data_IF_108455019369
#
_entry.id   IF_108455019369
#
_cell.length_a   1.000
_cell.length_b   1.000
_cell.length_c   1.000
_cell.angle_alpha   90.00
_cell.angle_beta   90.00
_cell.angle_gamma   90.00
#
_symmetry.space_group_name_H-M   'P 1'
#
loop_
_entity.id
_entity.type
_entity.pdbx_description
1 polymer ?
#
# COMPACT_ATOMS: atom_id res chain seq x y z
N UNK A 1 19.32 -2.64 -0.63
CA UNK A 1 18.38 -2.89 0.38
C UNK A 1 18.82 -3.06 1.85
N UNK A 2 19.43 -4.21 1.94
CA UNK A 2 20.34 -4.77 2.37
C UNK A 2 21.26 -3.97 3.62
N UNK A 3 21.92 -3.39 2.99
CA UNK A 3 22.79 -2.22 4.03
C UNK A 3 21.73 -1.75 4.62
N UNK A 4 19.84 -1.55 4.94
CA UNK A 4 19.49 -0.50 5.63
C UNK A 4 19.01 -1.78 6.61
N UNK A 5 18.71 -2.93 6.26
CA UNK A 5 18.13 -3.76 7.20
C UNK A 5 19.75 -4.11 8.14
N UNK A 6 20.68 -4.23 7.58
CA UNK A 6 21.39 -5.17 8.15
C UNK A 6 22.15 -4.31 9.39
N UNK A 7 21.91 -2.52 9.30
CA UNK A 7 22.16 -1.70 10.35
C UNK A 7 21.02 -2.25 11.67
N UNK A 8 20.19 -2.48 11.03
CA UNK A 8 19.21 -3.17 12.09
C UNK A 8 19.55 -4.16 13.33
N UNK A 9 20.85 -4.67 12.70
CA UNK A 9 21.36 -6.40 13.21
C UNK A 9 21.35 -5.96 14.82
N UNK A 10 20.88 -6.31 15.69
CA UNK A 10 21.22 -5.82 16.69
C UNK A 10 20.30 -5.52 17.93
N UNK A 11 19.08 -4.83 16.95
CA UNK A 11 18.11 -4.16 17.68
C UNK A 11 16.96 -5.61 17.69
N UNK A 12 16.21 -5.26 18.74
CA UNK A 12 15.05 -6.38 19.43
C UNK A 12 13.85 -6.15 17.73
N UNK A 13 13.82 -7.29 17.83
CA UNK A 13 12.50 -7.83 16.57
C UNK A 13 11.17 -7.05 15.79
N UNK A 14 10.64 -6.59 17.55
CA UNK A 14 9.20 -5.57 17.54
C UNK A 14 10.11 -4.35 17.08
N UNK A 15 11.09 -4.13 17.39
CA UNK A 15 11.79 -2.70 17.01
C UNK A 15 11.77 -2.60 15.57
N UNK A 16 12.41 -3.29 14.99
CA UNK A 16 13.36 -3.89 13.67
C UNK A 16 11.77 -3.60 12.73
N UNK A 17 10.51 -4.09 13.47
CA UNK A 17 9.33 -4.32 12.42
C UNK A 17 8.55 -3.05 12.56
N UNK A 18 9.04 -2.34 13.37
CA UNK A 18 8.13 -0.71 13.39
C UNK A 18 9.33 0.28 12.59
N UNK A 19 10.27 -0.15 12.56
CA UNK A 19 11.39 0.62 11.52
C UNK A 19 11.20 0.63 9.96
N UNK A 20 11.35 -0.71 9.67
CA UNK A 20 10.33 -1.80 8.48
C UNK A 20 9.56 -0.83 7.71
N UNK A 21 8.88 -1.12 8.78
CA UNK A 21 7.19 -1.03 8.30
C UNK A 21 7.47 0.50 7.92
N UNK A 22 7.79 1.75 8.53
CA UNK A 22 7.86 2.83 7.86
C UNK A 22 8.64 3.11 6.63
N UNK A 23 9.86 2.14 6.72
CA UNK A 23 9.97 2.34 5.00
C UNK A 23 9.62 1.80 3.88
N UNK A 24 8.45 0.77 4.64
CA UNK A 24 7.79 -0.08 3.33
C UNK A 24 6.85 1.32 2.87
N UNK A 25 6.33 1.56 4.24
CA UNK A 25 5.19 2.50 4.27
C UNK A 25 5.35 3.86 3.34
N UNK A 26 7.07 4.24 3.76
CA UNK A 26 7.11 5.96 2.62
C UNK A 26 7.78 5.09 1.11
N UNK A 27 8.05 3.81 0.92
CA UNK A 27 8.48 3.18 -0.42
C UNK A 27 7.53 3.28 -1.20
N UNK A 28 5.90 2.70 -0.96
CA UNK A 28 4.50 2.10 -1.25
C UNK A 28 4.32 3.64 -2.07
N UNK A 29 4.27 4.28 -1.71
CA UNK A 29 3.68 6.03 -2.05
C UNK A 29 4.16 6.52 -3.13
N UNK A 30 5.39 5.88 -3.91
CA UNK A 30 5.61 6.18 -5.50
C UNK A 30 4.77 5.20 -6.04
N UNK A 31 4.74 3.87 -5.93
CA UNK A 31 4.15 2.96 -6.56
C UNK A 31 2.21 2.90 -6.67
N UNK A 32 1.99 3.29 -5.76
CA UNK A 32 0.06 3.78 -5.05
C UNK A 32 0.25 5.05 -6.22
N UNK A 33 0.80 6.20 -6.57
CA UNK A 33 0.53 7.35 -6.85
C UNK A 33 1.04 7.04 -8.81
N UNK A 34 1.74 6.10 -8.75
CA UNK A 34 2.09 5.27 -10.55
C UNK A 34 0.54 4.96 -10.93
N UNK A 35 0.50 4.01 -10.28
CA UNK A 35 -0.71 2.86 -10.38
C UNK A 35 -1.91 3.92 -10.55
N UNK A 36 -2.19 5.04 -9.74
CA UNK A 36 -3.59 5.71 -9.84
C UNK A 36 -3.65 7.04 -10.60
N UNK A 37 -2.17 7.04 -11.61
CA UNK A 37 -2.23 7.83 -12.69
C UNK A 37 -2.30 7.48 -13.27
N UNK A 38 -2.23 6.17 -13.60
CA UNK A 38 -2.75 4.81 -15.02
C UNK A 38 -4.05 4.56 -15.02
N UNK A 39 -4.99 4.52 -14.32
CA UNK A 39 -6.19 4.27 -14.16
C UNK A 39 -7.00 4.96 -14.81
N UNK A 40 -7.83 4.52 -16.07
CA UNK A 40 -8.39 5.41 -16.47
C UNK A 40 -9.52 5.91 -15.91
N UNK A 41 -10.09 7.64 -16.69
CA UNK A 41 -11.02 8.85 -15.75
C UNK A 41 -11.95 7.65 -15.02
N UNK A 42 -12.73 7.09 -16.13
CA UNK A 42 -14.33 6.91 -15.84
C UNK A 42 -13.98 5.39 -14.88
N UNK A 43 -13.11 5.20 -14.50
CA UNK A 43 -12.96 3.99 -13.17
C UNK A 43 -12.59 4.86 -12.19
N UNK A 44 -12.92 6.08 -11.95
CA UNK A 44 -12.82 6.81 -10.68
C UNK A 44 -13.17 6.20 -9.08
N UNK A 45 -13.48 5.30 -9.00
CA UNK A 45 -13.70 3.92 -7.99
C UNK A 45 -12.71 3.30 -7.85
N UNK A 46 -12.37 2.67 -8.79
CA UNK A 46 -10.93 2.25 -8.66
C UNK A 46 -9.56 3.15 -8.42
N UNK A 47 -9.64 3.75 -9.08
CA UNK A 47 -8.57 4.78 -8.72
C UNK A 47 -8.41 5.26 -7.26
N UNK A 48 -9.34 5.43 -6.24
CA UNK A 48 -9.48 5.85 -5.58
C UNK A 48 -9.54 4.52 -4.18
N UNK A 49 -10.19 3.46 -4.45
CA UNK A 49 -9.68 2.23 -3.83
C UNK A 49 -7.89 1.75 -3.97
N UNK A 50 -7.17 2.31 -4.64
CA UNK A 50 -5.39 1.99 -4.75
C UNK A 50 -5.02 2.15 -3.52
N UNK A 51 -4.80 1.47 -2.74
CA UNK A 51 -4.05 1.60 -1.09
C UNK A 51 -2.50 0.58 -1.21
N UNK A 52 -1.85 1.47 -0.07
CA UNK A 52 -0.63 0.69 0.42
C UNK A 52 -1.35 0.79 1.66
N UNK A 53 -1.26 -1.36 2.30
CA UNK A 53 -1.78 -1.86 3.68
C UNK A 53 -0.46 -2.16 4.12
N UNK A 54 -0.11 -1.90 5.04
CA UNK A 54 1.58 -2.31 5.76
C UNK A 54 1.11 -3.31 6.62
N UNK A 55 1.58 -4.42 6.73
CA UNK A 55 1.73 -5.39 7.56
C UNK A 55 2.94 -5.90 8.32
N UNK A 56 2.92 -5.54 9.71
CA UNK A 56 4.17 -6.17 10.64
C UNK A 56 3.77 -7.48 10.74
N UNK A 57 5.52 -8.21 11.08
CA UNK A 57 5.34 -9.37 11.58
C UNK A 57 6.98 -9.11 13.07
N UNK A 58 6.23 -8.85 13.80
CA UNK A 58 6.86 -8.60 14.82
C UNK A 58 7.87 -9.79 15.31
N UNK A 59 7.34 -10.45 15.61
CA UNK A 59 8.16 -11.96 15.56
C UNK A 59 9.56 -11.89 15.13
N UNK A 60 9.17 -11.75 13.71
CA UNK A 60 10.55 -11.80 12.29
C UNK A 60 11.28 -10.80 12.02
N UNK A 61 11.19 -9.65 12.89
CA UNK A 61 11.77 -8.29 12.52
C UNK A 61 10.93 -7.40 11.24
N UNK A 62 10.30 -7.79 10.75
CA UNK A 62 9.87 -7.36 9.16
C UNK A 62 8.32 -6.75 8.87
N UNK A 63 8.33 -6.21 8.20
CA UNK A 63 6.93 -5.87 7.38
C UNK A 63 6.96 -5.90 5.58
N UNK A 64 5.90 -5.86 5.37
CA UNK A 64 5.63 -6.06 3.90
C UNK A 64 4.44 -4.84 3.72
N UNK A 65 4.78 -4.64 3.07
CA UNK A 65 3.94 -3.15 1.80
C UNK A 65 2.96 -4.00 1.01
N UNK A 66 1.51 -4.57 0.93
CA UNK A 66 0.39 -5.06 0.12
C UNK A 66 -0.11 -3.96 -0.52
N UNK A 67 -0.13 -3.93 -1.99
CA UNK A 67 -0.37 -2.64 -3.17
C UNK A 67 -1.39 -2.88 -3.95
N UNK A 68 -2.72 -2.37 -3.58
CA UNK A 68 -3.83 -3.11 -4.71
C UNK A 68 -4.99 -1.97 -4.45
N UNK A 69 -6.06 -2.32 -4.74
CA UNK A 69 -7.50 -1.91 -4.58
C UNK A 69 -7.73 -2.46 -2.77
N UNK A 70 -8.20 -1.38 -2.29
CA UNK A 70 -8.68 -2.12 -0.71
C UNK A 70 -10.00 -3.14 -0.82
N UNK A 71 -9.41 -4.09 -0.31
CA UNK A 71 -10.19 -5.29 0.18
C UNK A 71 -11.15 -4.86 0.77
N UNK A 72 -12.81 -5.06 0.60
CA UNK A 72 -13.81 -4.64 1.23
C UNK A 72 -13.91 -3.70 1.25
N UNK A 73 -13.74 -2.45 0.77
CA UNK A 73 -14.11 -1.35 0.52
C UNK A 73 -14.64 -0.99 -0.53
N UNK A 74 -16.10 -0.25 -0.31
CA UNK A 74 -17.21 -0.23 -1.20
C UNK A 74 -16.73 1.09 -1.62
N UNK A 75 -17.48 1.40 -2.78
CA UNK A 75 -16.84 2.93 -3.53
C UNK A 75 -18.39 3.67 -4.22
N UNK A 76 -18.64 4.78 -4.06
CA UNK A 76 -19.63 5.58 -5.17
C UNK A 76 -19.08 6.57 -5.45
N UNK A 77 -19.56 7.15 -6.42
CA UNK A 77 -18.78 7.98 -7.08
C UNK A 77 -17.81 9.07 -7.19
N UNK A 78 -16.56 7.82 -6.68
CA UNK A 78 -15.02 8.22 -5.78
C UNK A 78 -15.02 8.25 -4.70
N UNK A 79 -16.01 8.38 -3.56
CA UNK A 79 -15.74 8.22 -1.76
C UNK A 79 -15.70 6.96 -1.72
N UNK A 80 -14.76 6.67 -1.05
CA UNK A 80 -15.14 5.51 0.05
C UNK A 80 -16.52 4.90 0.74
N UNK A 81 -17.15 4.49 1.11
CA UNK A 81 -18.70 4.73 1.70
C UNK A 81 -18.68 4.00 3.40
N UNK A 82 -19.01 4.18 4.13
CA UNK A 82 -18.63 3.95 5.84
C UNK A 82 -19.47 2.85 6.17
N UNK A 83 -18.99 1.62 6.78
CA UNK A 83 -20.05 0.73 6.78
C UNK A 83 -21.69 1.76 7.22
N UNK A 84 -22.35 0.48 6.77
CA UNK A 84 -23.36 0.41 7.23
C UNK A 84 -24.84 1.83 6.30
N UNK A 85 -23.84 2.70 5.80
CA UNK A 85 -24.55 3.10 4.69
C UNK A 85 -24.76 2.48 3.08
N UNK A 86 -25.95 2.67 2.50
CA UNK A 86 -26.62 2.04 1.40
C UNK A 86 -25.84 1.62 0.30
N UNK A 87 -26.00 0.14 0.26
CA UNK A 87 -24.89 -0.22 -0.83
C UNK A 87 -25.58 -0.50 -2.25
N UNK A 88 -26.73 0.05 -2.16
CA UNK A 88 -27.07 0.37 -3.51
C UNK A 88 -26.20 0.78 -5.06
N UNK A 89 -25.86 0.56 -5.99
CA UNK A 89 -24.57 1.19 -6.58
C UNK A 89 -23.48 0.96 -6.05
N UNK A 90 -23.25 0.91 -4.97
CA UNK A 90 -21.53 0.45 -4.53
C UNK A 90 -20.74 -0.27 -5.32
N UNK A 91 -19.33 0.48 -5.82
CA UNK A 91 -18.63 -0.96 -6.25
C UNK A 91 -17.48 -0.92 -5.47
N UNK A 92 -17.14 -2.53 -5.52
CA UNK A 92 -16.38 -3.23 -4.68
C UNK A 92 -15.27 -3.56 -5.84
N UNK A 93 -14.27 -2.37 -5.63
CA UNK A 93 -13.06 -1.90 -7.19
C UNK A 93 -11.73 -3.59 -6.96
N UNK A 94 -11.55 -4.59 -5.72
CA UNK A 94 -11.14 -5.34 -5.11
C UNK A 94 -11.90 -6.62 -6.06
N UNK A 95 -13.02 -6.78 -6.24
CA UNK A 95 -13.62 -7.61 -7.01
C UNK A 95 -13.76 -7.75 -8.62
N UNK A 96 -12.84 -6.53 -9.90
CA UNK A 96 -13.54 -6.34 -10.84
C UNK A 96 -12.06 -5.83 -11.09
N UNK A 97 -10.81 -5.28 -10.40
CA UNK A 97 -9.69 -5.16 -10.90
C UNK A 97 -8.70 -5.56 -11.75
N UNK A 98 -8.92 -6.86 -11.56
CA UNK A 98 -8.04 -8.08 -12.71
C UNK A 98 -8.87 -8.14 -13.95
N UNK A 99 -9.81 -8.35 -14.08
CA UNK A 99 -10.53 -7.83 -15.06
C UNK A 99 -10.68 -6.77 -15.86
N UNK A 100 -9.84 -5.42 -15.75
CA UNK A 100 -9.59 -4.34 -16.24
C UNK A 100 -7.93 -4.63 -16.73
N UNK A 101 -7.31 -5.53 -15.47
CA UNK A 101 -5.70 -5.52 -15.45
C UNK A 101 -5.63 -6.29 -17.02
N UNK A 102 -6.53 -7.13 -17.20
CA UNK A 102 -6.09 -8.96 -17.81
C UNK A 102 -6.83 -8.92 -19.39
N UNK A 103 -7.90 -7.94 -19.08
CA UNK A 103 -9.31 -7.98 -19.88
C UNK A 103 -10.03 -9.34 -19.32
N UNK A 104 -11.10 -9.82 -20.07
CA UNK A 104 -11.91 -10.75 -19.73
C UNK A 104 -12.86 -10.97 -21.01
N UNK A 105 -13.54 -12.06 -20.71
CA UNK A 105 -14.32 -12.58 -21.81
C UNK A 105 -15.86 -12.53 -20.89
N UNK A 106 -16.80 -11.55 -21.90
CA UNK A 106 -17.81 -11.00 -21.71
C UNK A 106 -19.21 -11.79 -21.59
N UNK A 107 -20.23 -11.20 -20.97
CA UNK A 107 -21.39 -12.42 -21.34
C UNK A 107 -21.88 -13.32 -22.02
N UNK A 108 -21.85 -12.09 -23.37
CA UNK A 108 -21.94 -12.56 -25.09
C UNK A 108 -20.67 -13.83 -25.67
N UNK A 109 -19.63 -13.94 -25.23
CA UNK A 109 -18.61 -14.42 -25.56
C UNK A 109 -17.48 -13.38 -26.50
N UNK A 110 -18.20 -12.27 -26.28
CA UNK A 110 -16.84 -11.43 -26.64
C UNK A 110 -15.66 -11.22 -25.51
N UNK A 111 -14.64 -10.62 -26.16
CA UNK A 111 -13.31 -9.85 -25.28
C UNK A 111 -13.64 -8.74 -25.21
N UNK A 112 -13.30 -7.82 -23.60
CA UNK A 112 -12.89 -7.08 -23.09
C UNK A 112 -11.76 -7.16 -22.91
N UNK A 113 -11.01 -5.71 -24.34
CA UNK A 113 -9.53 -5.31 -23.72
C UNK A 113 -9.17 -5.19 -23.25
N UNK A 114 -7.94 -5.92 -22.90
CA UNK A 114 -7.11 -5.41 -21.02
C UNK A 114 -6.89 -3.71 -21.38
N UNK A 115 -6.43 -3.61 -19.75
CA UNK A 115 -5.78 -1.92 -19.77
C UNK A 115 -4.71 -2.21 -18.47
N UNK A 116 -3.65 -2.63 -18.53
CA UNK A 116 -2.96 -2.66 -17.41
C UNK A 116 -2.27 -1.20 -17.05
N UNK A 117 -2.54 -1.16 -15.66
CA UNK A 117 -2.47 -0.19 -14.70
C UNK A 117 -1.47 -0.30 -13.53
N UNK A 118 -1.79 -1.69 -12.65
CA UNK A 118 -0.77 -1.93 -11.81
C UNK A 118 0.45 -2.53 -12.18
N UNK A 119 0.66 -3.58 -13.00
CA UNK A 119 2.25 -4.01 -13.26
C UNK A 119 2.78 -2.85 -14.12
N UNK A 120 2.40 -1.79 -15.40
CA UNK A 120 3.40 -0.61 -15.57
C UNK A 120 3.41 0.62 -14.10
N UNK A 121 2.26 0.70 -13.55
CA UNK A 121 2.94 1.55 -12.68
C UNK A 121 3.47 1.06 -11.39
N UNK A 122 3.68 -0.12 -11.56
CA UNK A 122 4.88 -0.90 -10.22
C UNK A 122 6.14 -0.64 -10.95
N UNK A 123 6.16 -0.90 -12.02
CA UNK A 123 7.31 -0.58 -12.61
C UNK A 123 8.17 0.69 -12.41
N UNK A 124 7.16 1.72 -13.14
CA UNK A 124 7.36 3.06 -13.03
C UNK A 124 8.15 3.45 -11.49
N UNK A 125 6.82 3.05 -10.81
CA UNK A 125 7.18 3.76 -9.20
C UNK A 125 8.11 2.99 -8.52
N UNK A 126 8.92 1.86 -9.07
CA UNK A 126 9.52 1.29 -8.19
C UNK A 126 10.75 1.85 -8.56
N UNK A 127 11.62 2.88 -9.55
CA UNK A 127 12.58 3.65 -9.23
C UNK A 127 12.70 4.80 -8.42
N UNK A 128 11.72 5.33 -7.69
CA UNK A 128 11.51 6.02 -6.85
C UNK A 128 11.30 5.63 -5.33
N UNK A 129 10.91 4.23 -5.55
CA UNK A 129 10.77 3.32 -4.36
C UNK A 129 11.41 3.32 -3.29
N UNK A 130 12.94 2.88 -3.56
CA UNK A 130 14.34 2.64 -2.89
C UNK A 130 14.95 3.78 -1.92
N UNK A 131 14.66 5.35 -2.73
CA UNK A 131 14.97 6.22 -2.28
C UNK A 131 13.91 7.12 -1.29
N UNK A 132 12.72 7.19 -1.31
CA UNK A 132 10.91 6.81 -0.73
C UNK A 132 11.75 5.74 0.89
N UNK A 133 12.19 4.70 1.04
CA UNK A 133 12.34 3.82 1.78
C UNK A 133 13.56 4.49 2.68
N UNK A 134 14.85 5.35 2.52
CA UNK A 134 15.78 5.79 3.07
C UNK A 134 14.80 6.99 3.82
N UNK A 135 13.71 7.69 3.37
CA UNK A 135 13.38 8.46 4.04
C UNK A 135 12.48 8.07 4.88
N UNK A 136 12.05 6.99 5.04
CA UNK A 136 10.77 5.54 5.80
C UNK A 136 11.68 5.45 7.06
N UNK A 137 12.74 4.97 6.40
CA UNK A 137 14.07 4.85 8.11
C UNK A 137 14.02 5.62 8.90
N UNK A 138 14.33 7.08 8.22
CA UNK A 138 15.28 7.81 9.31
C UNK A 138 13.39 8.26 10.37
N UNK A 139 12.58 8.35 9.28
CA UNK A 139 11.46 8.11 10.24
C UNK A 139 10.96 7.29 11.59
N UNK A 140 11.13 5.96 10.72
CA UNK A 140 11.04 5.04 11.83
C UNK A 140 11.60 5.04 12.76
N UNK A 141 13.39 5.04 12.57
CA UNK A 141 14.48 5.59 13.80
C UNK A 141 13.56 6.77 15.08
N UNK A 142 12.76 7.75 14.24
CA UNK A 142 12.84 9.08 15.20
C UNK A 142 11.48 8.57 16.07
N UNK A 143 10.86 7.90 14.90
CA UNK A 143 9.49 7.45 15.72
C UNK A 143 10.10 6.46 17.06
N UNK A 144 10.42 5.34 16.83
CA UNK A 144 11.28 3.99 18.05
C UNK A 144 11.98 5.20 18.98
N UNK A 145 12.41 5.80 18.56
CA UNK A 145 13.54 6.42 19.89
C UNK A 145 12.77 7.64 20.68
N UNK A 146 12.06 8.47 20.11
CA UNK A 146 10.56 9.12 20.50
C UNK A 146 9.90 8.20 21.78
N UNK A 147 9.25 7.16 20.77
CA UNK A 147 8.40 6.29 22.25
C UNK A 147 9.21 6.08 23.02
N UNK A 148 10.87 5.49 22.76
CA UNK A 148 11.11 4.52 23.85
C UNK A 148 11.27 5.99 25.23
N UNK A 149 12.22 6.78 25.06
CA UNK A 149 12.47 8.09 25.80
C UNK A 149 10.83 8.21 26.58
N UNK A 150 10.07 8.46 25.76
CA UNK A 150 8.86 8.71 26.51
C UNK A 150 8.87 7.84 27.34
N UNK A 151 8.94 6.49 27.11
CA UNK A 151 8.48 5.31 28.50
C UNK A 151 9.71 5.31 29.22
N UNK A 152 10.77 5.70 29.44
CA UNK A 152 11.59 5.90 30.22
C UNK A 152 11.62 7.12 31.18
N UNK A 153 10.82 8.05 30.77
CA UNK A 153 10.42 9.20 31.48
C UNK A 153 9.18 9.18 32.16
N UNK A 154 8.32 8.13 32.07
CA UNK A 154 7.21 7.79 32.70
C UNK A 154 7.68 6.52 33.60
N UNK A 155 8.86 6.57 33.81
CA UNK A 155 8.86 5.21 34.54
C UNK A 155 9.97 5.58 35.62
N UNK A 156 10.43 7.11 35.73
CA UNK A 156 11.34 7.55 36.24
C UNK A 156 9.56 8.68 37.58
#
# INVERSE_FOLDING_TARGET
>A
MDGLVETLKGIAADVQADVIADMVKEGAKPIVRSIRARVRVQDGNLKKSIVAVVRKRKRKGTAIAVIGPESGGQYKGGKRLKKGHGQNDAAGPSRYAHLIEFGHVDRKGGRVKEFPFMRPGTAEGQATASAMMEVGFQKGMNRVLAKRTKKLLRQK
#
